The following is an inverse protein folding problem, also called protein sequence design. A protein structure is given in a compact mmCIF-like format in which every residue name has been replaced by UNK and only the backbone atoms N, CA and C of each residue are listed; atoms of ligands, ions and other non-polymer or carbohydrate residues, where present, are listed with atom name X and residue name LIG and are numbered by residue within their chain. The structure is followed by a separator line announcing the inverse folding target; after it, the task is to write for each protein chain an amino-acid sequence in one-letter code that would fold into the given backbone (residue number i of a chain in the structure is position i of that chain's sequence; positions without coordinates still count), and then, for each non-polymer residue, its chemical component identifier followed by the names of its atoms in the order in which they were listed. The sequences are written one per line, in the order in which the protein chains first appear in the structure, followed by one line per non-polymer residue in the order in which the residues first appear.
data_IF_033011960819
#
_entry.id   IF_033011960819
#
_cell.length_a   1.000
_cell.length_b   1.000
_cell.length_c   1.000
_cell.angle_alpha   90.00
_cell.angle_beta   90.00
_cell.angle_gamma   90.00
#
_symmetry.space_group_name_H-M   'P 1'
#
loop_
_entity.id
_entity.type
_entity.pdbx_description
1 polymer ?
#
# COMPACT_ATOMS: atom_id res chain seq x y z
N UNK A 1 -1.88 5.46 17.45
CA UNK A 1 -1.70 6.12 16.05
C UNK A 1 -3.41 6.28 16.29
N UNK A 2 -4.11 5.43 16.17
CA UNK A 2 -5.65 5.96 16.18
C UNK A 2 -6.19 6.89 16.94
N UNK A 3 -5.87 6.82 18.16
CA UNK A 3 -6.57 8.20 18.87
C UNK A 3 -5.88 9.30 18.38
N UNK A 4 -4.31 9.41 17.85
CA UNK A 4 -3.87 10.87 17.54
C UNK A 4 -4.42 10.84 16.36
N UNK A 5 -4.53 10.36 15.09
CA UNK A 5 -5.25 10.63 14.27
C UNK A 5 -6.92 11.21 14.43
N UNK A 6 -7.79 10.31 15.31
CA UNK A 6 -9.04 10.78 15.49
C UNK A 6 -8.53 12.86 16.55
N UNK A 7 -7.84 12.92 16.83
CA UNK A 7 -7.54 14.05 18.04
C UNK A 7 -7.01 15.01 16.78
N UNK A 8 -6.38 14.90 15.85
CA UNK A 8 -5.59 15.45 15.11
C UNK A 8 -6.44 16.20 13.62
N UNK A 9 -7.43 14.88 13.94
CA UNK A 9 -9.02 15.21 11.97
C UNK A 9 -9.93 15.97 13.15
N UNK A 10 -9.93 15.82 14.08
CA UNK A 10 -11.04 16.84 15.43
C UNK A 10 -10.37 17.91 15.38
N UNK A 11 -9.60 18.24 15.44
CA UNK A 11 -8.96 19.68 15.53
C UNK A 11 -8.59 20.73 14.13
N UNK A 12 -8.58 19.96 13.53
CA UNK A 12 -7.90 20.42 12.19
C UNK A 12 -9.18 20.39 10.86
N UNK A 13 -9.96 19.62 11.00
CA UNK A 13 -11.13 19.31 10.09
C UNK A 13 -10.69 18.42 8.80
N UNK A 14 -9.41 18.01 9.11
CA UNK A 14 -9.24 17.30 8.08
C UNK A 14 -9.56 15.50 8.27
N UNK A 15 -9.44 15.08 7.23
CA UNK A 15 -10.44 13.41 7.36
C UNK A 15 -8.94 12.72 7.32
N UNK A 16 -8.54 12.43 8.55
CA UNK A 16 -7.11 11.48 8.82
C UNK A 16 -7.36 9.51 9.02
N UNK A 17 -7.56 8.91 8.63
CA UNK A 17 -7.60 7.53 8.52
C UNK A 17 -5.99 7.09 9.13
N UNK A 18 -6.37 5.76 9.68
CA UNK A 18 -4.90 5.40 9.89
C UNK A 18 -5.04 4.14 8.69
N UNK A 19 -3.72 3.73 8.79
CA UNK A 19 -3.13 2.40 7.88
C UNK A 19 -2.47 1.70 8.64
N UNK A 20 -2.46 0.47 7.65
CA UNK A 20 -1.34 -0.21 8.50
C UNK A 20 -0.37 -1.18 7.63
N UNK A 21 1.26 -1.30 7.56
CA UNK A 21 1.75 -2.11 6.69
C UNK A 21 2.42 -3.20 7.64
N UNK A 22 2.01 -4.54 7.73
CA UNK A 22 2.22 -5.49 7.94
C UNK A 22 3.87 -6.10 7.66
N UNK A 23 4.21 -6.06 6.62
CA UNK A 23 5.19 -6.42 5.76
C UNK A 23 5.58 -7.98 6.28
N UNK A 24 4.00 -8.80 6.18
CA UNK A 24 3.59 -10.15 6.95
C UNK A 24 4.89 -11.42 6.47
N UNK A 25 4.95 -11.37 5.61
CA UNK A 25 6.06 -12.28 4.66
C UNK A 25 7.46 -12.15 5.53
N UNK A 26 7.72 -11.06 6.53
CA UNK A 26 8.66 -11.33 7.09
C UNK A 26 8.70 -12.23 8.25
N UNK A 27 7.58 -12.36 8.72
CA UNK A 27 7.52 -13.14 9.75
C UNK A 27 6.26 -14.60 9.95
N UNK A 28 6.61 -14.86 8.53
CA UNK A 28 6.02 -15.75 8.06
C UNK A 28 6.96 -17.20 7.87
N UNK A 29 6.60 -17.97 8.40
CA UNK A 29 7.78 -19.49 8.99
C UNK A 29 7.13 -20.79 9.06
N UNK A 30 7.72 -21.31 8.39
CA UNK A 30 6.99 -23.20 7.95
C UNK A 30 5.47 -23.27 7.73
N UNK A 31 4.55 -22.29 6.98
CA UNK A 31 3.86 -21.88 7.08
C UNK A 31 2.75 -21.43 7.94
N UNK A 32 3.53 -20.79 9.19
CA UNK A 32 2.61 -19.76 9.66
C UNK A 32 3.00 -18.60 9.93
N UNK A 33 2.49 -17.93 10.28
CA UNK A 33 2.78 -16.21 11.13
C UNK A 33 3.39 -16.40 12.13
N UNK A 34 4.20 -15.94 12.47
CA UNK A 34 4.81 -16.31 14.39
C UNK A 34 5.31 -14.65 14.63
N UNK A 35 4.16 -14.65 15.50
CA UNK A 35 4.12 -13.49 16.81
C UNK A 35 4.96 -13.61 18.06
N UNK A 36 5.21 -12.56 18.39
CA UNK A 36 5.95 -12.88 19.79
C UNK A 36 5.17 -13.65 21.20
N UNK A 37 3.81 -13.92 20.92
CA UNK A 37 3.03 -14.40 21.66
C UNK A 37 2.10 -15.71 21.28
N UNK A 38 2.40 -15.86 19.71
CA UNK A 38 1.41 -16.55 19.03
C UNK A 38 1.75 -16.99 17.76
N UNK A 39 1.72 -17.86 17.30
CA UNK A 39 1.48 -18.01 15.90
C UNK A 39 0.13 -18.59 15.15
N UNK A 40 -0.16 -17.76 13.85
CA UNK A 40 -1.34 -18.12 13.13
C UNK A 40 -0.90 -18.84 11.56
N UNK A 41 -2.11 -19.64 11.47
CA UNK A 41 -2.33 -20.10 9.89
C UNK A 41 -2.94 -19.33 9.59
N UNK A 42 -2.66 -19.10 8.12
CA UNK A 42 -3.30 -18.16 7.22
C UNK A 42 -4.28 -17.74 7.07
N UNK A 43 -5.81 -19.10 7.50
CA UNK A 43 -6.70 -18.32 7.59
C UNK A 43 -6.90 -17.61 9.01
N UNK A 44 -6.56 -18.28 10.10
CA UNK A 44 -6.37 -17.60 11.29
C UNK A 44 -5.87 -16.17 10.90
N UNK A 45 -4.46 -15.92 10.48
CA UNK A 45 -4.24 -14.44 9.89
C UNK A 45 -4.59 -13.45 9.40
N UNK A 46 -6.14 -14.48 8.27
CA UNK A 46 -6.77 -13.31 8.02
C UNK A 46 -7.78 -12.98 8.26
N UNK A 47 -8.40 -13.78 9.56
CA UNK A 47 -9.21 -13.24 10.18
C UNK A 47 -9.02 -12.20 11.13
N UNK A 48 -7.57 -12.49 12.08
CA UNK A 48 -6.76 -11.78 13.02
C UNK A 48 -7.22 -10.05 12.10
N UNK A 49 -6.62 -10.58 10.43
CA UNK A 49 -6.23 -8.73 9.98
C UNK A 49 -7.74 -8.07 9.79
N UNK A 50 -9.01 -9.18 9.27
CA UNK A 50 -10.39 -8.80 9.30
C UNK A 50 -11.00 -7.91 10.46
N UNK A 51 -10.50 -8.49 11.69
CA UNK A 51 -10.56 -8.14 12.79
C UNK A 51 -9.48 -6.59 13.05
N UNK A 52 -8.83 -6.55 13.06
CA UNK A 52 -8.09 -5.16 13.00
C UNK A 52 -8.71 -4.16 12.49
N UNK A 53 -8.49 -4.46 11.04
CA UNK A 53 -9.52 -3.59 10.01
C UNK A 53 -10.59 -3.09 10.66
N UNK A 54 -11.94 -3.84 11.15
CA UNK A 54 -12.99 -3.26 11.62
C UNK A 54 -12.10 -3.09 13.32
N UNK A 55 -11.99 -3.06 14.23
CA UNK A 55 -11.88 -2.84 15.46
C UNK A 55 -11.18 -1.53 15.42
N UNK A 56 -10.25 -0.98 14.01
CA UNK A 56 -9.49 0.26 14.09
C UNK A 56 -10.11 1.50 13.41
N UNK A 57 -11.18 0.75 12.40
CA UNK A 57 -11.34 1.52 11.26
C UNK A 57 -10.30 1.56 10.03
N UNK A 58 -9.96 0.83 10.26
CA UNK A 58 -8.23 1.01 9.16
C UNK A 58 -8.51 1.20 7.75
N UNK A 59 -8.52 2.65 7.13
CA UNK A 59 -8.72 2.49 5.64
C UNK A 59 -7.70 2.05 4.36
N UNK A 60 -6.18 1.44 5.20
CA UNK A 60 -5.52 0.17 4.48
C UNK A 60 -4.79 -0.65 5.58
N UNK A 61 -4.40 -1.59 4.56
CA UNK A 61 -3.82 -2.77 4.95
C UNK A 61 -2.51 -3.15 3.99
N UNK A 62 -0.97 -2.99 4.50
CA UNK A 62 -0.65 -3.72 3.10
C UNK A 62 0.35 -4.42 3.43
N UNK A 63 0.43 -5.16 2.59
CA UNK A 63 1.41 -6.55 2.62
C UNK A 63 0.72 -7.56 4.35
N UNK A 64 -0.52 -7.87 4.39
CA UNK A 64 -0.91 -8.32 5.41
C UNK A 64 -0.90 -10.10 5.51
N UNK A 65 -0.10 -10.49 4.43
CA UNK A 65 -0.30 -12.06 4.54
C UNK A 65 1.06 -12.36 3.44
N UNK A 66 1.90 -13.47 3.62
CA UNK A 66 2.71 -13.70 2.45
C UNK A 66 2.39 -14.00 1.23
N UNK A 67 3.77 -12.96 0.42
CA UNK A 67 3.94 -13.30 -0.55
C UNK A 67 3.69 -13.76 -2.00
N UNK A 68 3.53 -15.15 -1.38
CA UNK A 68 2.84 -15.83 -2.56
C UNK A 68 2.06 -16.72 -2.50
N UNK A 69 0.98 -16.21 -1.54
CA UNK A 69 -0.05 -17.03 -1.06
C UNK A 69 -1.29 -15.89 -1.49
N UNK A 70 -1.27 -15.86 -2.62
CA UNK A 70 -2.77 -15.06 -3.21
C UNK A 70 -4.08 -15.41 -2.85
N UNK A 71 -4.30 -17.03 -2.55
CA UNK A 71 -5.85 -17.46 -2.46
C UNK A 71 -6.11 -16.31 -0.78
N UNK A 72 -4.97 -16.14 -0.10
CA UNK A 72 -5.62 -15.97 1.37
C UNK A 72 -5.37 -14.63 0.96
N UNK A 73 -4.90 -13.79 0.35
CA UNK A 73 -4.81 -12.08 -0.17
C UNK A 73 -6.48 -11.95 -0.79
N UNK A 74 -6.89 -13.09 -1.44
CA UNK A 74 -8.27 -12.73 -2.25
C UNK A 74 -9.45 -13.13 -0.66
N UNK A 75 -9.30 -14.21 -0.15
CA UNK A 75 -10.25 -14.10 0.69
C UNK A 75 -10.48 -13.21 1.61
N UNK A 76 -9.34 -12.12 2.34
CA UNK A 76 -8.98 -10.86 2.91
C UNK A 76 -10.07 -10.00 2.47
N UNK A 77 -9.53 -10.13 0.94
CA UNK A 77 -10.12 -8.72 0.33
C UNK A 77 -11.01 -9.00 -0.06
N UNK A 78 -11.81 -10.02 0.21
CA UNK A 78 -13.54 -10.47 0.36
C UNK A 78 -13.98 -9.95 1.14
N UNK A 79 -13.54 -9.92 2.08
CA UNK A 79 -14.22 -9.82 3.89
C UNK A 79 -14.14 -8.11 4.14
N UNK A 80 -13.32 -7.50 3.49
CA UNK A 80 -13.49 -5.75 4.00
C UNK A 80 -13.50 -5.24 3.05
N UNK A 81 -13.96 -3.65 2.90
CA UNK A 81 -14.17 -2.29 2.18
C UNK A 81 -12.73 -1.87 2.45
N UNK A 82 -11.67 -2.08 3.48
CA UNK A 82 -10.43 -1.20 2.88
C UNK A 82 -9.23 -2.23 2.09
N UNK A 83 -8.74 -0.48 2.04
CA UNK A 83 -7.91 -1.22 0.68
C UNK A 83 -6.87 -2.07 1.38
N UNK A 84 -6.66 -2.98 0.46
CA UNK A 84 -5.58 -4.60 0.85
C UNK A 84 -4.48 -3.73 -0.45
N UNK A 85 -3.60 -3.57 0.11
CA UNK A 85 -2.19 -3.27 -1.20
C UNK A 85 -1.56 -3.95 -1.31
N UNK A 86 -1.27 -4.67 -2.48
CA UNK A 86 -0.39 -5.21 -2.51
C UNK A 86 1.37 -5.13 -2.89
N UNK A 87 2.25 -4.80 -1.72
CA UNK A 87 3.64 -4.63 -2.15
C UNK A 87 4.25 -5.76 -2.39
N UNK A 88 5.03 -6.34 -1.98
CA UNK A 88 5.58 -7.30 -2.14
C UNK A 88 4.90 -8.80 -2.78
N UNK A 89 3.70 -8.90 -2.58
CA UNK A 89 2.71 -9.87 -3.55
C UNK A 89 3.44 -9.30 -4.83
N UNK A 90 3.19 -8.38 -5.38
CA UNK A 90 3.50 -7.84 -6.63
C UNK A 90 4.23 -7.14 -7.40
N UNK A 91 5.26 -6.47 -6.21
CA UNK A 91 7.21 -6.15 -6.62
C UNK A 91 6.98 -5.12 -7.90
N UNK A 92 5.76 -4.37 -8.19
CA UNK A 92 5.36 -3.47 -9.55
C UNK A 92 5.92 -4.45 -10.86
N UNK A 93 5.05 -5.59 -10.45
CA UNK A 93 5.42 -6.05 -11.31
C UNK A 93 4.03 -6.90 -12.56
N UNK A 94 4.04 -6.86 -13.91
CA UNK A 94 2.65 -7.11 -14.71
C UNK A 94 2.35 -8.68 -14.45
N UNK A 95 3.33 -9.48 -14.44
CA UNK A 95 2.80 -10.97 -14.55
C UNK A 95 2.43 -11.16 -13.07
N UNK A 96 3.05 -10.41 -12.06
CA UNK A 96 2.07 -11.05 -10.50
C UNK A 96 1.24 -10.54 -10.34
N UNK A 97 1.05 -9.02 -11.19
CA UNK A 97 -0.51 -8.54 -10.76
C UNK A 97 -1.26 -9.27 -11.66
N UNK A 98 -1.04 -9.33 -12.95
CA UNK A 98 -1.63 -10.68 -13.47
C UNK A 98 -2.73 -11.47 -12.67
N UNK A 99 -1.93 -12.25 -12.10
CA UNK A 99 -1.82 -13.36 -11.20
C UNK A 99 -3.02 -12.87 -10.26
N UNK A 100 -2.44 -11.81 -9.95
CA UNK A 100 -3.64 -11.40 -8.32
C UNK A 100 -5.42 -11.08 -8.88
N UNK A 101 -5.04 -9.99 -9.92
CA UNK A 101 -6.26 -9.65 -10.50
C UNK A 101 -7.38 -11.29 -10.79
N UNK A 102 -6.61 -11.97 -11.55
CA UNK A 102 -7.06 -13.32 -11.85
C UNK A 102 -7.78 -13.93 -10.44
N UNK A 103 -7.61 -13.77 -9.98
CA UNK A 103 -7.90 -14.24 -8.44
C UNK A 103 -8.31 -13.77 -7.23
N UNK A 104 -8.57 -12.17 -7.25
CA UNK A 104 -9.30 -11.13 -6.61
C UNK A 104 -8.51 -10.86 -5.95
N UNK A 105 -6.99 -10.80 -5.92
CA UNK A 105 -6.33 -10.83 -4.59
C UNK A 105 -6.41 -9.77 -4.10
N UNK A 106 -6.40 -8.87 -4.36
CA UNK A 106 -6.32 -7.40 -3.91
C UNK A 106 -6.80 -6.08 -4.75
N UNK A 107 -7.77 -4.99 -3.87
CA UNK A 107 -8.05 -4.26 -4.63
C UNK A 107 -7.50 -2.38 -4.55
N UNK A 108 -6.11 -2.75 -4.44
CA UNK A 108 -4.93 -1.96 -4.74
C UNK A 108 -3.44 -2.44 -4.41
N UNK A 109 -2.93 -1.66 -5.15
CA UNK A 109 -0.97 -2.11 -5.73
C UNK A 109 -0.30 -1.12 -5.41
N UNK A 110 1.07 -0.92 -4.54
CA UNK A 110 2.11 0.19 -4.49
C UNK A 110 3.07 -0.17 -5.21
N UNK A 111 3.07 1.22 -6.19
CA UNK A 111 3.85 1.35 -7.64
C UNK A 111 5.40 2.01 -6.49
N UNK A 112 6.54 1.19 -6.98
CA UNK A 112 7.93 1.53 -7.06
C UNK A 112 8.36 1.42 -8.05
N UNK A 113 9.11 2.85 -8.89
CA UNK A 113 9.19 2.26 -10.14
C UNK A 113 10.79 2.13 -10.22
N UNK A 114 11.85 2.38 -9.25
CA UNK A 114 12.77 1.65 -9.07
C UNK A 114 13.16 0.11 -8.75
N UNK A 115 11.90 -0.31 -8.46
CA UNK A 115 12.14 -1.80 -7.88
C UNK A 115 11.69 -2.51 -8.94
N UNK A 116 10.75 -2.09 -10.47
CA UNK A 116 11.10 -2.98 -11.55
C UNK A 116 11.70 -2.43 -12.12
N UNK A 117 12.27 -1.19 -12.27
CA UNK A 117 13.67 -1.10 -12.97
C UNK A 117 13.34 -0.09 -14.35
N UNK A 118 12.11 0.20 -14.77
CA UNK A 118 11.93 1.19 -16.42
C UNK A 118 10.88 1.70 -15.67
N UNK A 119 10.92 3.44 -16.60
CA UNK A 119 9.66 3.85 -16.27
C UNK A 119 8.61 3.25 -16.95
N UNK A 120 8.97 2.43 -18.36
CA UNK A 120 7.88 1.88 -19.21
C UNK A 120 7.08 0.91 -18.30
N UNK A 121 7.69 -0.39 -17.95
CA UNK A 121 7.44 -1.15 -17.19
C UNK A 121 6.35 -0.47 -15.64
N UNK A 122 7.03 0.38 -15.25
CA UNK A 122 5.76 0.77 -14.00
C UNK A 122 4.90 1.35 -15.00
N UNK A 123 4.73 2.05 -16.00
CA UNK A 123 3.57 2.41 -16.44
C UNK A 123 2.51 1.09 -17.14
N UNK A 124 2.84 0.30 -17.38
CA UNK A 124 2.26 -0.50 -17.94
C UNK A 124 1.65 -1.48 -16.66
N UNK A 125 2.76 -1.57 -15.81
CA UNK A 125 1.48 -2.30 -14.23
C UNK A 125 0.72 -1.28 -14.01
N UNK A 126 0.78 0.09 -13.68
CA UNK A 126 -0.31 1.07 -13.28
C UNK A 126 -1.50 1.03 -14.83
N UNK A 127 -1.06 0.88 -15.60
CA UNK A 127 -2.29 1.25 -16.46
C UNK A 127 -2.88 -0.66 -16.51
N UNK A 128 -2.29 -1.21 -16.33
CA UNK A 128 -3.47 -2.70 -16.07
C UNK A 128 -3.80 -2.28 -14.89
N UNK A 129 -3.51 -2.15 -13.94
CA UNK A 129 -3.95 -1.99 -12.42
C UNK A 129 -5.44 -1.11 -12.50
N UNK A 130 -5.06 0.43 -13.55
CA UNK A 130 -6.36 1.01 -13.80
C UNK A 130 -7.15 0.75 -14.44
N UNK A 131 -7.09 -0.35 -15.49
CA UNK A 131 -8.04 -0.81 -16.54
C UNK A 131 -8.52 -1.73 -15.25
N UNK A 132 -8.16 -2.65 -14.34
CA UNK A 132 -8.66 -3.66 -13.60
C UNK A 132 -9.60 -2.53 -12.34
N UNK A 133 -9.55 -1.45 -12.14
CA UNK A 133 -10.29 -0.89 -11.07
C UNK A 133 -9.32 -1.01 -9.43
N UNK A 134 -8.18 -0.83 -9.91
CA UNK A 134 -7.39 -1.32 -8.43
C UNK A 134 -6.94 0.42 -8.20
N UNK A 135 -6.71 0.53 -6.80
CA UNK A 135 -6.44 1.34 -6.65
C UNK A 135 -4.51 1.76 -6.65
N UNK A 136 -4.27 2.52 -7.20
CA UNK A 136 -2.54 2.39 -7.21
C UNK A 136 -1.94 3.36 -6.05
N UNK A 137 -1.05 3.13 -5.61
CA UNK A 137 0.16 3.89 -4.12
C UNK A 137 1.59 4.15 -4.86
N UNK A 138 1.89 4.97 -5.39
CA UNK A 138 3.29 5.31 -5.63
C UNK A 138 3.97 5.37 -4.01
N UNK A 139 5.18 4.78 -4.17
CA UNK A 139 5.89 5.01 -3.13
C UNK A 139 7.53 5.48 -3.43
N UNK A 140 7.80 5.89 -2.17
CA UNK A 140 9.11 5.66 -1.80
C UNK A 140 9.25 4.55 -1.43
N UNK A 141 11.41 4.39 -0.93
CA UNK A 141 11.57 3.62 -0.12
C UNK A 141 12.32 3.67 0.86
N UNK A 142 12.66 2.86 1.99
CA UNK A 142 13.10 3.07 3.16
C UNK A 142 13.91 3.25 3.32
N UNK A 143 15.51 3.35 2.41
CA UNK A 143 16.34 4.36 1.87
C UNK A 143 16.12 5.07 0.90
N UNK A 144 16.09 6.50 1.47
CA UNK A 144 15.64 7.44 0.18
C UNK A 144 16.50 8.81 0.47
N UNK A 145 16.44 9.55 -1.04
CA UNK A 145 16.93 10.56 -1.14
C UNK A 145 15.72 11.84 -1.21
N UNK A 146 16.69 13.06 -1.33
CA UNK A 146 15.62 14.46 -1.66
C UNK A 146 15.51 14.50 -2.80
N UNK A 147 15.42 13.42 -3.77
CA UNK A 147 14.99 12.89 -5.89
C UNK A 147 13.27 13.29 -5.10
N UNK A 148 13.21 13.93 -5.81
CA UNK A 148 10.99 14.21 -5.97
C UNK A 148 10.48 13.35 -6.83
N UNK A 149 11.23 12.80 -7.87
CA UNK A 149 10.88 12.19 -9.14
C UNK A 149 9.47 11.33 -9.25
N UNK A 150 9.08 10.97 -7.65
CA UNK A 150 8.00 9.86 -7.43
C UNK A 150 6.89 11.09 -7.19
N UNK A 151 7.28 12.37 -6.73
CA UNK A 151 5.76 13.05 -6.84
C UNK A 151 5.48 13.37 -7.96
N UNK A 152 5.80 13.74 -9.10
CA UNK A 152 5.98 13.98 -10.57
C UNK A 152 5.28 12.90 -11.24
N UNK A 153 6.28 11.13 -10.85
CA UNK A 153 5.58 10.29 -12.10
C UNK A 153 4.05 9.60 -10.67
N UNK A 154 3.82 10.38 -9.40
CA UNK A 154 2.52 9.81 -9.03
C UNK A 154 1.41 10.83 -9.69
N UNK A 155 1.52 12.07 -10.02
CA UNK A 155 0.61 12.82 -10.56
C UNK A 155 0.20 12.50 -12.48
N UNK A 156 1.56 12.19 -12.81
CA UNK A 156 1.70 11.57 -14.15
C UNK A 156 0.55 10.73 -14.56
N UNK A 157 1.07 9.49 -13.50
CA UNK A 157 0.33 8.23 -13.54
C UNK A 157 -0.78 8.49 -13.27
N UNK A 158 -1.43 9.29 -12.68
CA UNK A 158 -2.83 9.22 -11.77
C UNK A 158 -3.00 8.33 -10.86
N UNK A 159 -2.13 8.26 -10.05
CA UNK A 159 -1.84 7.93 -8.96
C UNK A 159 -3.23 7.71 -7.89
N UNK A 160 -3.79 6.96 -7.36
CA UNK A 160 -4.57 7.67 -6.41
C UNK A 160 -4.13 8.36 -4.94
N UNK A 161 -2.64 7.80 -4.70
CA UNK A 161 -1.75 8.35 -3.23
C UNK A 161 -0.64 8.12 -3.52
N UNK A 162 0.03 8.74 -2.23
CA UNK A 162 1.26 7.95 -2.19
C UNK A 162 2.13 8.14 -0.76
N UNK A 163 2.70 6.77 -0.79
CA UNK A 163 3.52 6.92 0.63
C UNK A 163 4.67 7.75 0.78
N UNK A 164 5.17 8.32 1.48
CA UNK A 164 6.07 9.02 1.46
C UNK A 164 6.80 9.49 2.86
N UNK A 165 6.20 8.94 4.00
CA UNK A 165 6.36 9.97 5.41
C UNK A 165 6.29 11.24 4.94
N UNK A 166 6.77 11.70 6.51
CA UNK A 166 6.71 13.37 6.99
C UNK A 166 7.69 14.14 7.87
N UNK A 167 8.37 13.15 8.04
CA UNK A 167 9.59 13.60 8.52
C UNK A 167 10.87 13.41 8.25
N UNK A 168 11.97 14.01 7.99
CA UNK A 168 13.05 14.29 7.12
C UNK A 168 13.07 14.92 5.68
N UNK A 169 14.01 15.55 5.44
CA UNK A 169 14.21 16.25 4.15
C UNK A 169 13.96 15.33 3.01
N UNK A 170 14.51 13.87 3.13
CA UNK A 170 14.21 13.34 1.93
C UNK A 170 12.89 12.80 1.68
N UNK A 171 12.14 12.78 3.09
CA UNK A 171 10.18 13.00 3.14
C UNK A 171 9.70 13.88 2.39
N UNK A 172 9.73 15.15 3.01
CA UNK A 172 9.85 16.41 2.63
C UNK A 172 9.43 16.85 1.55
N UNK A 173 10.70 16.55 0.88
CA UNK A 173 10.82 17.04 -0.15
C UNK A 173 9.88 16.28 -1.86
N UNK A 174 9.31 15.40 -1.88
CA UNK A 174 7.88 14.77 -2.23
C UNK A 174 6.92 15.67 -1.84
N UNK A 175 6.76 16.18 -0.62
CA UNK A 175 5.22 16.82 -0.31
C UNK A 175 5.26 18.32 -0.51
N UNK A 176 6.77 18.35 -0.71
CA UNK A 176 6.85 20.37 -1.24
C UNK A 176 6.46 20.12 -2.58
N UNK A 177 7.09 19.28 -3.19
CA UNK A 177 6.97 19.32 -4.62
C UNK A 177 5.42 18.79 -5.17
N UNK A 178 4.82 17.89 -4.67
CA UNK A 178 3.00 17.93 -4.74
C UNK A 178 2.46 19.62 -4.43
N UNK A 179 3.07 20.00 -3.56
CA UNK A 179 2.31 21.46 -3.22
C UNK A 179 3.15 22.27 -4.67
N UNK A 180 4.05 22.18 -4.91
CA UNK A 180 4.28 23.05 -6.02
C UNK A 180 3.90 23.18 -7.22
N UNK A 181 3.15 21.67 -7.65
CA UNK A 181 2.69 21.11 -8.88
C UNK A 181 1.12 21.58 -8.79
N UNK A 182 0.59 21.15 -7.53
CA UNK A 182 -0.74 22.00 -7.24
C UNK A 182 -0.87 23.07 -7.28
N UNK A 183 0.07 23.91 -7.44
CA UNK A 183 -0.16 25.69 -7.63
C UNK A 183 0.06 25.89 -9.08
N UNK A 184 0.18 24.72 -9.96
CA UNK A 184 0.60 24.70 -11.20
C UNK A 184 -0.49 24.80 -11.90
N UNK A 185 -1.42 23.72 -11.46
CA UNK A 185 -2.81 23.14 -12.30
C UNK A 185 -3.67 24.02 -11.67
N UNK A 186 -3.59 24.59 -10.70
CA UNK A 186 -4.88 25.96 -10.75
C UNK A 186 -4.65 27.33 -10.96
#
# INVERSE_FOLDING_TARGET
VVEAARKVAEETGVDIRPGMDLAASEFYHNGKYVYKDRSLTPEEQVNFVASLIEDYDLYSVEDPLDQEDFESWAALTAKTKALVIGDDLYVTNVERLQKGLELGATNAILIKPNQIGTLTDTLNTVALAREAGLATVISHRSGETNDDAIAHLGVAFGCHAIKTGTVGGERIAKLNELVRIAGELT
#
